data_IF_175209638688
#
_entry.id   IF_175209638688
#
_cell.length_a   1.000
_cell.length_b   1.000
_cell.length_c   1.000
_cell.angle_alpha   90.00
_cell.angle_beta   90.00
_cell.angle_gamma   90.00
#
_symmetry.space_group_name_H-M   'P 1'
#
loop_
_entity.id
_entity.type
_entity.pdbx_description
1 polymer ?
#
# COMPACT_ATOMS: atom_id res chain seq x y z
N UNK A 1 -3.61 -11.85 -11.12
CA UNK A 1 -1.94 -11.67 -10.21
C UNK A 1 -2.03 -12.79 -8.73
N UNK A 2 -1.71 -13.81 -9.43
CA UNK A 2 -2.16 -15.29 -8.70
C UNK A 2 -0.55 -14.87 -7.23
N UNK A 3 0.09 -14.48 -7.93
CA UNK A 3 1.12 -13.88 -6.80
C UNK A 3 1.15 -13.01 -5.45
N UNK A 4 -0.12 -12.63 -5.54
CA UNK A 4 -0.66 -11.94 -4.25
C UNK A 4 -1.34 -12.89 -3.38
N UNK A 5 -2.16 -14.34 -4.14
CA UNK A 5 -2.92 -14.72 -3.26
C UNK A 5 -2.11 -15.83 -2.78
N UNK A 6 -0.40 -16.16 -3.35
CA UNK A 6 0.60 -17.10 -2.77
C UNK A 6 1.53 -16.66 -1.57
N UNK A 7 1.39 -15.43 -1.47
CA UNK A 7 1.70 -14.86 -0.73
C UNK A 7 1.18 -14.95 0.76
N UNK A 8 2.23 -15.13 1.63
CA UNK A 8 1.37 -15.43 3.43
C UNK A 8 0.93 -14.23 3.95
N UNK A 9 1.34 -12.90 3.98
CA UNK A 9 0.87 -11.85 4.09
C UNK A 9 0.68 -10.97 3.16
N UNK A 10 -0.15 -9.93 2.76
CA UNK A 10 -0.23 -8.67 1.91
C UNK A 10 -0.57 -7.46 2.99
N UNK A 11 0.65 -6.66 3.16
CA UNK A 11 -0.17 -5.20 3.50
C UNK A 11 -1.03 -4.33 2.33
N UNK A 12 -1.81 -3.53 2.75
CA UNK A 12 -2.39 -2.74 1.89
C UNK A 12 -2.09 -1.51 2.82
N UNK A 13 -1.67 -0.50 2.13
CA UNK A 13 -1.73 1.18 2.42
C UNK A 13 -2.68 1.77 1.62
N UNK A 14 -3.37 2.75 2.47
CA UNK A 14 -4.32 3.43 2.61
C UNK A 14 -4.41 4.64 2.94
N UNK A 15 -5.05 5.74 2.16
CA UNK A 15 -4.87 7.00 2.59
C UNK A 15 -5.95 7.93 2.89
N UNK A 16 -6.36 8.59 3.68
CA UNK A 16 -7.43 9.80 3.79
C UNK A 16 -7.10 11.01 3.43
N UNK A 17 -7.28 10.66 1.75
CA UNK A 17 -6.92 12.32 0.99
C UNK A 17 -7.54 13.72 2.07
N UNK A 18 -8.21 13.63 2.36
CA UNK A 18 -9.31 14.92 3.16
C UNK A 18 -7.84 15.24 4.30
N UNK A 19 -7.87 14.46 4.83
CA UNK A 19 -6.67 14.97 6.32
C UNK A 19 -5.77 15.64 5.57
N UNK A 20 -4.82 15.59 4.61
CA UNK A 20 -3.50 15.93 3.74
C UNK A 20 -4.15 17.21 3.41
N UNK A 21 -5.36 17.08 2.42
CA UNK A 21 -5.43 18.22 1.64
C UNK A 21 -6.40 19.59 2.45
N UNK A 22 -6.57 19.08 3.58
CA UNK A 22 -7.81 20.22 4.47
C UNK A 22 -6.40 21.05 4.66
N UNK A 23 -4.90 20.99 4.95
CA UNK A 23 -3.53 21.89 5.35
C UNK A 23 -3.13 22.26 4.19
N UNK A 24 -2.59 21.74 2.83
CA UNK A 24 -2.34 21.56 1.53
C UNK A 24 -2.83 21.95 0.42
N UNK A 25 -4.26 21.92 0.43
CA UNK A 25 -5.39 22.40 -0.69
C UNK A 25 -4.72 21.12 -1.81
N UNK A 26 -4.73 21.20 -2.96
CA UNK A 26 -4.30 20.17 -4.13
C UNK A 26 -2.75 19.51 -3.88
N UNK A 27 -1.67 20.63 -3.54
CA UNK A 27 -0.63 19.99 -3.06
C UNK A 27 -0.88 18.84 -1.85
N UNK A 28 -1.59 18.78 -1.39
CA UNK A 28 -2.02 17.89 -0.67
C UNK A 28 -2.20 16.14 -1.01
N UNK A 29 -2.73 16.42 -2.31
CA UNK A 29 -2.81 15.03 -3.00
C UNK A 29 -1.06 14.12 -3.73
N UNK A 30 0.08 14.85 -4.10
CA UNK A 30 1.29 14.69 -3.91
C UNK A 30 1.63 14.53 -2.68
N UNK A 31 1.52 15.41 -1.58
CA UNK A 31 1.98 14.54 -0.29
C UNK A 31 1.84 13.57 0.07
N UNK A 32 0.45 13.09 -0.09
CA UNK A 32 0.04 11.91 -0.04
C UNK A 32 1.11 10.87 -0.67
N UNK A 33 0.76 10.79 -2.18
CA UNK A 33 1.40 9.81 -2.53
C UNK A 33 3.41 9.72 -2.38
N UNK A 34 3.66 10.79 -1.79
CA UNK A 34 5.17 10.91 -1.20
C UNK A 34 5.12 10.20 -0.12
N UNK A 35 4.64 10.30 0.97
CA UNK A 35 4.02 9.79 2.24
C UNK A 35 4.13 8.00 2.20
N UNK A 36 2.82 7.78 1.07
CA UNK A 36 2.88 6.22 0.81
C UNK A 36 4.29 5.55 0.15
N UNK A 37 4.93 6.29 -0.50
CA UNK A 37 6.20 5.91 -1.39
C UNK A 37 7.25 5.78 -0.34
N UNK A 38 7.06 6.65 0.94
CA UNK A 38 7.88 6.50 1.92
C UNK A 38 7.91 5.32 2.46
N UNK A 39 6.47 4.79 3.39
CA UNK A 39 6.26 4.19 3.80
C UNK A 39 6.38 2.66 3.15
N UNK A 40 5.84 2.42 1.79
CA UNK A 40 6.54 1.20 0.71
C UNK A 40 7.89 1.01 0.82
N UNK A 41 8.92 2.17 1.12
CA UNK A 41 10.24 1.74 0.86
C UNK A 41 10.89 1.05 2.51
N UNK A 42 10.31 1.71 3.53
CA UNK A 42 10.15 1.24 4.71
C UNK A 42 10.14 -0.68 4.91
N UNK A 43 8.69 -0.76 4.03
CA UNK A 43 8.40 -2.18 3.88
C UNK A 43 9.19 -3.17 3.18
N UNK A 44 10.13 -2.32 2.06
CA UNK A 44 10.77 -2.73 1.20
C UNK A 44 12.08 -3.28 2.12
N UNK A 45 12.91 -2.51 3.13
CA UNK A 45 13.88 -2.56 3.95
C UNK A 45 13.65 -3.98 4.69
N UNK A 46 12.87 -3.18 5.37
CA UNK A 46 12.38 -4.61 6.30
C UNK A 46 12.45 -6.12 5.74
N UNK A 47 11.20 -5.99 4.74
CA UNK A 47 11.60 -7.35 4.11
C UNK A 47 13.09 -7.59 3.76
N UNK A 48 13.76 -6.93 3.16
CA UNK A 48 14.95 -7.54 2.85
C UNK A 48 16.15 -7.87 4.04
N UNK A 49 15.69 -6.84 5.33
CA UNK A 49 16.51 -7.29 6.37
C UNK A 49 16.35 -8.30 7.33
N UNK A 50 15.16 -9.31 6.75
CA UNK A 50 14.58 -10.19 7.02
C UNK A 50 14.23 -11.23 6.08
N UNK A 51 15.05 -11.43 5.16
CA UNK A 51 15.08 -12.58 4.34
C UNK A 51 13.80 -12.79 3.34
N UNK A 52 13.10 -11.95 3.35
CA UNK A 52 11.77 -11.67 2.45
C UNK A 52 11.54 -10.61 1.42
N UNK A 53 10.67 -11.18 0.68
CA UNK A 53 10.46 -10.45 -0.58
C UNK A 53 9.51 -9.62 -0.50
N UNK A 54 9.18 -8.59 -1.30
CA UNK A 54 7.58 -7.88 -1.04
C UNK A 54 7.77 -7.06 -2.43
N UNK A 55 6.69 -6.64 -3.27
CA UNK A 55 6.65 -5.96 -4.54
C UNK A 55 5.27 -5.17 -4.50
N UNK A 56 5.26 -3.15 -4.48
CA UNK A 56 4.55 -2.36 -4.62
C UNK A 56 3.40 -2.41 -5.35
N UNK A 57 2.74 -2.74 -5.72
CA UNK A 57 1.65 -3.05 -7.03
C UNK A 57 0.22 -1.97 -6.29
N UNK A 58 0.52 -1.01 -7.43
CA UNK A 58 -0.48 0.35 -7.39
C UNK A 58 -1.93 -0.27 -8.56
N UNK A 59 -1.52 -1.48 -9.37
CA UNK A 59 -2.73 -1.79 -10.37
C UNK A 59 -3.61 -2.81 -9.47
N UNK A 60 -4.30 -2.54 -8.87
CA UNK A 60 -6.14 -3.65 -8.38
C UNK A 60 -7.39 -2.59 -8.51
N UNK A 61 -8.31 -3.67 -8.08
CA UNK A 61 -9.70 -3.13 -8.45
C UNK A 61 -9.99 -2.42 -6.79
N UNK A 62 -9.71 -0.85 -6.71
CA UNK A 62 -10.00 -0.21 -5.38
C UNK A 62 -11.09 -0.52 -4.78
N UNK A 63 -12.24 -0.44 -5.47
CA UNK A 63 -13.51 -1.01 -4.73
C UNK A 63 -13.46 -2.15 -4.19
N UNK A 64 -13.01 -3.33 -4.67
CA UNK A 64 -13.16 -4.74 -4.07
C UNK A 64 -12.19 -4.84 -3.17
N UNK A 65 -11.08 -4.30 -3.27
CA UNK A 65 -10.06 -4.35 -1.96
C UNK A 65 -10.72 -3.41 -0.75
N UNK A 66 -11.02 -2.12 -0.95
CA UNK A 66 -11.58 -1.51 -0.25
C UNK A 66 -12.99 -2.60 0.74
N UNK A 67 -13.24 -3.01 -0.25
CA UNK A 67 -15.24 -3.88 0.85
C UNK A 67 -14.06 -5.18 1.24
N UNK A 68 -13.33 -5.85 0.41
CA UNK A 68 -13.11 -6.93 1.30
C UNK A 68 -12.17 -6.81 2.62
N UNK A 69 -11.33 -5.67 2.89
CA UNK A 69 -10.67 -5.26 4.06
C UNK A 69 -11.51 -4.40 4.51
N UNK A 70 -13.17 -3.83 4.11
CA UNK A 70 -14.41 -3.49 5.20
C UNK A 70 -13.75 -1.95 5.52
N UNK A 71 -12.68 -0.89 4.41
CA UNK A 71 -12.26 -0.09 4.58
C UNK A 71 -13.07 0.75 4.73
N UNK A 72 -13.27 2.64 5.75
CA UNK A 72 -14.18 3.42 5.82
C UNK A 72 -14.05 4.12 4.63
N UNK A 73 -15.13 4.98 3.80
CA UNK A 73 -15.19 5.34 2.56
C UNK A 73 -14.23 6.43 2.73
N UNK A 74 -13.95 7.16 3.48
CA UNK A 74 -12.22 8.15 3.54
C UNK A 74 -11.36 7.44 3.20
N UNK A 75 -11.02 6.22 3.02
CA UNK A 75 -9.50 5.63 3.26
C UNK A 75 -9.53 5.20 1.43
N UNK A 76 -8.51 5.67 0.74
CA UNK A 76 -8.08 5.13 -0.33
C UNK A 76 -7.70 4.33 -0.60
N UNK A 77 -7.00 2.98 -0.61
CA UNK A 77 -5.92 2.32 -1.23
C UNK A 77 -5.20 2.65 -2.45
N UNK A 78 -4.23 2.36 -2.01
CA UNK A 78 -3.07 3.28 -2.97
C UNK A 78 -2.15 1.94 -3.58
N UNK A 79 -1.09 1.22 -2.67
CA UNK A 79 -0.51 0.15 -2.78
C UNK A 79 -1.11 -1.11 -2.09
N UNK A 80 -1.30 -2.10 -2.35
CA UNK A 80 -0.75 -3.38 -2.26
C UNK A 80 0.30 -4.03 -2.45
N UNK A 81 0.96 -4.36 -0.92
CA UNK A 81 2.18 -4.97 -1.19
C UNK A 81 2.56 -6.42 -0.30
N UNK A 82 2.40 -7.45 -1.02
CA UNK A 82 2.26 -9.14 -0.89
C UNK A 82 3.81 -9.25 -0.58
N UNK A 83 3.88 -10.29 1.03
CA UNK A 83 5.08 -10.00 1.24
C UNK A 83 5.20 -11.91 1.41
N UNK A 84 6.77 -12.54 0.82
CA UNK A 84 6.65 -13.95 0.81
C UNK A 84 8.51 -14.38 0.81
N UNK A 85 8.62 -15.31 0.78
CA UNK A 85 10.48 -15.83 0.99
C UNK A 85 10.70 -15.39 -0.54
N UNK A 86 11.92 -14.98 0.15
CA UNK A 86 12.53 -14.78 -1.44
C UNK A 86 12.95 -16.05 -1.68
N UNK A 87 12.37 -16.31 -3.25
CA UNK A 87 12.54 -17.51 -3.52
C UNK A 87 14.37 -17.27 -4.49
N UNK A 88 15.27 -18.07 -4.10
CA UNK A 88 16.80 -17.68 -4.33
C UNK A 88 16.86 -18.49 -5.78
#
# INVERSE_FOLDING_TARGET
QTFIADAPVSFVIAAEYERTTRRYGDRGVIYVHIEVGHVSQNIYLQCEALGLATVAIGAFYDDEVARVLSLPKVHKPIYVMPVGVSGG
#
